data_IF_564300679201
#
_entry.id   IF_564300679201
#
_cell.length_a   1.000
_cell.length_b   1.000
_cell.length_c   1.000
_cell.angle_alpha   90.00
_cell.angle_beta   90.00
_cell.angle_gamma   90.00
#
_symmetry.space_group_name_H-M   'P 1'
#
loop_
_entity.id
_entity.type
_entity.pdbx_description
1 polymer ?
#
# COMPACT_ATOMS: atom_id res chain seq x y z
N UNK A 1 -12.51 6.92 13.89
CA UNK A 1 -12.11 6.97 15.57
C UNK A 1 -10.73 6.68 15.62
N UNK A 2 -10.13 7.55 16.45
CA UNK A 2 -8.64 7.53 16.64
C UNK A 2 -8.19 6.49 17.49
N UNK A 3 -7.54 5.46 17.10
CA UNK A 3 -7.29 4.71 17.65
C UNK A 3 -5.52 4.78 18.29
N UNK A 4 -5.19 5.72 18.97
CA UNK A 4 -4.06 6.31 19.26
C UNK A 4 -2.81 5.05 19.91
N UNK A 5 -3.59 4.21 20.49
CA UNK A 5 -2.90 2.95 20.99
C UNK A 5 -3.29 1.93 21.01
N UNK A 6 -4.06 1.07 19.93
CA UNK A 6 -4.13 -0.03 19.51
C UNK A 6 -2.64 -0.02 18.25
N UNK A 7 -2.31 -1.49 18.35
CA UNK A 7 -1.08 -1.81 17.08
C UNK A 7 -1.79 -1.62 15.56
N UNK A 8 -1.51 -1.34 14.76
CA UNK A 8 -2.04 -1.26 13.37
C UNK A 8 -1.72 -2.58 12.92
N UNK A 9 -3.48 -3.03 12.29
CA UNK A 9 -3.80 -4.16 11.84
C UNK A 9 -2.46 -4.75 10.92
N UNK A 10 -2.33 -5.89 10.16
CA UNK A 10 -1.41 -5.92 8.85
C UNK A 10 -2.03 -5.30 7.78
N UNK A 11 -3.18 -4.84 7.93
CA UNK A 11 -4.34 -4.51 6.49
C UNK A 11 -3.63 -3.17 6.66
N UNK A 12 -3.40 -2.27 7.84
CA UNK A 12 -3.44 -1.03 8.13
C UNK A 12 -1.86 -1.08 7.58
N UNK A 13 -0.92 -1.78 7.94
CA UNK A 13 0.61 -1.43 7.82
C UNK A 13 0.93 -1.60 6.01
N UNK A 14 0.33 -2.49 5.34
CA UNK A 14 0.15 -2.72 3.47
C UNK A 14 -0.67 -1.45 3.47
N UNK A 15 -1.56 -1.05 4.01
CA UNK A 15 -2.04 0.06 3.17
C UNK A 15 -0.93 1.38 3.17
N UNK A 16 -0.59 1.48 4.58
CA UNK A 16 0.49 2.81 4.85
C UNK A 16 1.97 2.37 3.90
N UNK A 17 2.36 1.24 3.30
CA UNK A 17 3.54 0.75 2.79
C UNK A 17 2.92 1.12 1.58
N UNK A 18 1.85 0.71 0.89
CA UNK A 18 1.09 1.12 -0.81
C UNK A 18 1.35 2.89 -0.72
N UNK A 19 0.88 3.59 0.21
CA UNK A 19 0.32 4.98 -0.03
C UNK A 19 2.12 5.57 -0.14
N UNK A 20 2.64 5.33 1.10
CA UNK A 20 4.21 5.66 0.68
C UNK A 20 4.93 4.87 -0.23
N UNK A 21 4.81 4.08 -0.84
CA UNK A 21 5.52 3.90 -2.28
C UNK A 21 5.25 4.38 -3.61
N UNK A 22 3.61 4.64 -3.60
CA UNK A 22 2.84 5.44 -4.25
C UNK A 22 3.54 7.29 -4.65
N UNK A 23 3.34 7.48 -3.39
CA UNK A 23 3.87 8.62 -3.15
C UNK A 23 5.42 9.04 -3.64
N UNK A 24 6.30 8.13 -3.16
CA UNK A 24 7.82 8.07 -4.01
C UNK A 24 7.74 7.77 -5.29
N UNK A 25 6.73 6.99 -6.08
CA UNK A 25 7.10 6.84 -7.14
C UNK A 25 6.88 8.21 -8.22
N UNK A 26 5.51 8.67 -7.35
CA UNK A 26 4.63 9.84 -8.18
C UNK A 26 6.11 11.12 -8.43
N UNK A 27 6.76 11.46 -6.78
CA UNK A 27 7.37 12.40 -6.60
C UNK A 27 9.12 12.17 -7.82
N UNK A 28 9.43 10.77 -8.34
CA UNK A 28 10.45 10.32 -9.16
C UNK A 28 9.82 10.48 -10.29
N UNK A 29 8.72 10.56 -10.52
CA UNK A 29 8.48 9.91 -12.20
C UNK A 29 8.94 11.60 -13.29
N UNK A 30 9.38 12.44 -12.79
CA UNK A 30 10.10 13.54 -13.41
C UNK A 30 11.00 13.59 -13.64
N UNK A 31 12.10 13.02 -12.93
CA UNK A 31 13.39 12.63 -12.64
C UNK A 31 14.13 11.72 -12.92
N UNK A 32 13.56 10.16 -12.58
CA UNK A 32 13.89 8.85 -12.58
C UNK A 32 12.86 8.05 -12.65
N UNK A 33 12.49 7.76 -14.40
CA UNK A 33 11.84 6.72 -14.60
C UNK A 33 11.42 6.01 -14.20
N UNK A 34 12.73 5.04 -14.25
CA UNK A 34 13.30 3.63 -14.19
C UNK A 34 13.30 3.67 -12.17
N UNK A 35 13.74 4.42 -11.78
CA UNK A 35 12.90 4.19 -10.19
C UNK A 35 11.78 4.62 -9.79
N UNK A 36 10.78 5.52 -10.50
CA UNK A 36 9.39 5.52 -10.45
C UNK A 36 9.36 4.16 -10.66
N UNK A 37 9.02 3.60 -12.20
CA UNK A 37 8.58 2.30 -12.09
C UNK A 37 8.68 1.46 -11.68
N UNK A 38 10.08 0.85 -10.94
CA UNK A 38 10.04 0.24 -9.90
C UNK A 38 9.54 0.02 -8.73
N UNK A 39 9.48 1.50 -7.98
CA UNK A 39 8.42 1.81 -6.55
C UNK A 39 7.06 1.42 -6.73
N UNK A 40 6.53 1.94 -8.16
CA UNK A 40 5.17 1.73 -8.93
C UNK A 40 4.67 0.22 -8.85
N UNK A 41 5.64 -1.00 -9.52
CA UNK A 41 5.29 -1.76 -9.32
C UNK A 41 5.13 -2.43 -8.11
N UNK A 42 6.05 -2.41 -7.38
CA UNK A 42 5.88 -2.59 -6.10
C UNK A 42 4.68 -2.39 -5.01
N UNK A 43 4.43 -1.03 -5.08
CA UNK A 43 3.19 -0.68 -4.68
C UNK A 43 1.78 -1.26 -5.35
N UNK A 44 2.05 -1.58 -6.52
CA UNK A 44 0.91 -2.86 -7.38
C UNK A 44 0.88 -4.22 -7.30
N UNK A 45 1.93 -4.69 -6.16
CA UNK A 45 2.07 -5.69 -5.57
C UNK A 45 1.24 -5.91 -4.44
N UNK A 46 1.87 -4.83 -3.59
CA UNK A 46 1.17 -4.65 -2.15
C UNK A 46 -0.56 -4.12 -2.33
N UNK A 47 -0.97 -3.49 -3.22
CA UNK A 47 -1.86 -3.11 -3.63
C UNK A 47 -3.12 -4.70 -3.92
N UNK A 48 -2.49 -5.46 -5.01
CA UNK A 48 -2.86 -6.93 -4.80
C UNK A 48 -3.29 -7.84 -3.55
N UNK A 49 -2.24 -7.62 -2.77
CA UNK A 49 -2.69 -8.27 -1.38
C UNK A 49 -3.56 -7.39 -0.61
N UNK A 50 -3.47 -6.19 -0.43
CA UNK A 50 -4.41 -5.56 -0.14
C UNK A 50 -5.75 -6.10 -0.24
N UNK A 51 -6.14 -5.73 -1.58
CA UNK A 51 -7.55 -6.28 -2.11
C UNK A 51 -8.08 -7.46 -1.82
N UNK A 52 -6.85 -8.68 -1.60
CA UNK A 52 -7.34 -10.04 -1.37
C UNK A 52 -7.89 -10.60 0.04
N UNK A 53 -6.87 -9.43 1.18
CA UNK A 53 -7.23 -9.04 1.97
C UNK A 53 -8.41 -8.61 2.67
N UNK A 54 -9.13 -7.85 2.47
CA UNK A 54 -10.35 -7.01 1.87
C UNK A 54 -11.64 -7.98 1.60
N UNK A 55 -11.49 -8.74 0.29
CA UNK A 55 -11.94 -9.76 -0.23
C UNK A 55 -12.31 -10.98 1.10
N UNK A 56 -11.15 -11.35 1.24
CA UNK A 56 -11.06 -12.81 2.74
C UNK A 56 -11.92 -12.18 3.94
N UNK A 57 -12.07 -11.01 4.03
CA UNK A 57 -12.90 -10.53 5.45
C UNK A 57 -14.05 -10.05 4.97
N UNK A 58 -14.22 -9.78 4.06
CA UNK A 58 -16.08 -9.81 3.53
C UNK A 58 -16.84 -11.02 3.33
N UNK A 59 -15.88 -12.24 3.07
CA UNK A 59 -16.53 -13.74 2.99
C UNK A 59 -16.84 -14.20 4.07
N UNK A 60 -16.02 -13.77 5.46
CA UNK A 60 -15.93 -14.49 6.60
C UNK A 60 -17.01 -13.81 7.94
N UNK A 61 -17.85 -12.30 7.23
CA UNK A 61 -18.84 -11.41 7.94
C UNK A 61 -20.12 -12.76 7.24
#
# INVERSE_FOLDING_TARGET
MFRLFEPRSTLERLQEKYAFLMRRSFELALFDKTRSDMLNQKACTILQEIKRMERNHDEEE
#
